data_IF_019014371223
#
_entry.id   IF_019014371223
#
_cell.length_a   1.000
_cell.length_b   1.000
_cell.length_c   1.000
_cell.angle_alpha   90.00
_cell.angle_beta   90.00
_cell.angle_gamma   90.00
#
_symmetry.space_group_name_H-M   'P 1'
#
loop_
_entity.id
_entity.type
_entity.pdbx_description
1 polymer ?
#
# COMPACT_ATOMS: atom_id res chain seq x y z
N UNK A 1 22.10 5.98 0.03
CA UNK A 1 21.35 7.14 0.53
C UNK A 1 21.48 7.73 1.99
N UNK A 2 21.72 8.94 2.20
CA UNK A 2 22.08 9.55 3.49
C UNK A 2 20.19 9.68 3.97
N UNK A 3 20.66 9.13 5.74
CA UNK A 3 19.04 9.31 6.24
C UNK A 3 17.91 10.48 6.17
N UNK A 4 18.49 11.33 5.85
CA UNK A 4 17.89 12.78 5.80
C UNK A 4 16.74 12.48 4.59
N UNK A 5 17.61 12.32 3.51
CA UNK A 5 16.51 12.14 2.30
C UNK A 5 15.54 10.81 2.52
N UNK A 6 16.36 9.60 3.19
CA UNK A 6 15.07 8.62 3.17
C UNK A 6 14.13 8.69 4.15
N UNK A 7 14.01 9.66 5.05
CA UNK A 7 13.29 10.08 5.49
C UNK A 7 12.13 11.20 5.29
N UNK A 8 12.72 11.73 4.02
CA UNK A 8 12.10 12.65 3.35
C UNK A 8 11.47 12.07 2.50
N UNK A 9 11.83 10.99 1.68
CA UNK A 9 10.59 10.38 0.69
C UNK A 9 10.03 9.48 1.13
N UNK A 10 10.19 9.13 2.28
CA UNK A 10 8.77 8.55 3.40
C UNK A 10 8.30 9.13 3.58
N UNK A 11 8.27 10.41 3.95
CA UNK A 11 7.14 11.17 4.33
C UNK A 11 6.57 11.82 3.17
N UNK A 12 6.61 11.75 2.07
CA UNK A 12 6.49 11.90 0.42
C UNK A 12 5.04 11.17 0.28
N UNK A 13 6.12 9.56 0.71
CA UNK A 13 4.84 8.46 0.92
C UNK A 13 3.80 8.39 1.39
N UNK A 14 4.06 9.08 2.95
CA UNK A 14 2.98 9.33 3.54
C UNK A 14 1.88 10.48 2.87
N UNK A 15 2.22 11.40 2.37
CA UNK A 15 1.45 12.37 2.11
C UNK A 15 0.65 11.36 1.15
N UNK A 16 1.43 10.81 0.24
CA UNK A 16 0.27 10.04 -1.29
C UNK A 16 -0.69 9.16 -0.16
N UNK A 17 -0.11 8.85 0.36
CA UNK A 17 -1.09 7.43 1.55
C UNK A 17 -2.35 8.40 1.97
N UNK A 18 -2.03 9.89 2.09
CA UNK A 18 -3.49 10.59 3.06
C UNK A 18 -4.24 10.62 1.99
N UNK A 19 -4.43 10.48 0.21
CA UNK A 19 -5.15 10.54 -0.26
C UNK A 19 -6.32 9.22 -0.84
N UNK A 20 -5.86 8.29 0.26
CA UNK A 20 -6.70 7.35 -0.05
C UNK A 20 -7.87 7.20 0.59
N UNK A 21 -8.90 6.48 -0.23
CA UNK A 21 -10.33 6.93 -0.02
C UNK A 21 -10.91 5.38 0.52
N UNK A 22 -9.61 5.00 1.70
CA UNK A 22 -9.75 3.35 2.12
C UNK A 22 -10.00 3.69 3.55
N UNK A 23 -11.00 3.18 4.46
CA UNK A 23 -11.27 3.48 5.80
C UNK A 23 -10.24 2.42 7.01
N UNK A 24 -10.08 1.11 5.64
CA UNK A 24 -9.29 0.56 7.08
C UNK A 24 -7.78 0.53 6.85
N UNK A 25 -7.05 0.98 6.15
CA UNK A 25 -5.86 1.23 5.69
C UNK A 25 -5.26 2.48 4.80
N UNK A 26 -4.66 2.96 4.82
CA UNK A 26 -4.08 3.98 3.92
C UNK A 26 -2.19 3.63 3.72
N UNK A 27 -2.36 3.33 2.29
CA UNK A 27 -1.10 3.22 1.97
C UNK A 27 -0.56 4.05 0.93
N UNK A 28 0.46 4.86 1.18
CA UNK A 28 1.29 5.23 -0.42
C UNK A 28 2.25 4.44 -0.65
N UNK A 29 3.05 4.83 -1.94
CA UNK A 29 4.30 3.95 -1.94
C UNK A 29 5.08 5.45 -3.17
N UNK A 30 6.33 5.31 -3.18
CA UNK A 30 7.00 6.21 -4.38
C UNK A 30 7.97 5.25 -4.65
N UNK A 31 8.52 5.56 -5.87
CA UNK A 31 9.61 5.01 -7.12
C UNK A 31 10.62 6.37 -6.84
N UNK A 32 12.08 5.82 -6.43
CA UNK A 32 12.87 6.94 -6.41
C UNK A 32 13.82 6.44 -7.24
N UNK A 33 14.93 7.06 -8.38
CA UNK A 33 15.65 6.82 -9.21
C UNK A 33 16.76 8.00 -9.55
N UNK A 34 18.12 7.90 -9.22
CA UNK A 34 18.52 9.18 -9.28
C UNK A 34 18.17 10.65 -8.70
N UNK A 35 17.98 9.99 -7.19
CA UNK A 35 17.17 10.85 -6.44
C UNK A 35 16.18 12.18 -6.61
N UNK A 36 15.35 11.36 -7.71
CA UNK A 36 13.94 11.81 -8.29
C UNK A 36 12.63 10.97 -8.17
N UNK A 37 11.86 11.53 -7.76
CA UNK A 37 10.56 10.75 -7.40
C UNK A 37 10.19 10.15 -8.82
N UNK A 38 10.04 9.60 -9.69
CA UNK A 38 9.97 8.70 -10.77
C UNK A 38 8.35 8.23 -10.77
N UNK A 39 7.70 7.64 -9.62
CA UNK A 39 6.47 7.03 -9.80
C UNK A 39 5.65 7.38 -8.51
N UNK A 40 4.53 7.77 -8.19
CA UNK A 40 3.79 7.76 -7.16
C UNK A 40 2.45 6.25 -6.80
N UNK A 41 2.41 6.19 -5.97
CA UNK A 41 1.20 5.19 -5.90
C UNK A 41 0.46 5.51 -4.47
N UNK A 42 -1.18 4.88 -4.42
CA UNK A 42 -1.57 5.20 -3.01
C UNK A 42 -2.81 4.05 -3.52
N UNK A 43 -3.00 3.06 -2.35
CA UNK A 43 -4.24 2.58 -2.47
C UNK A 43 -5.57 2.98 -2.46
N UNK A 44 -6.33 2.58 -3.20
CA UNK A 44 -7.87 3.26 -3.37
C UNK A 44 -8.50 2.07 -5.07
N UNK A 45 -9.38 2.54 -4.96
CA UNK A 45 -10.55 1.63 -6.44
C UNK A 45 -9.68 2.18 -7.69
N UNK A 46 -10.58 1.41 -8.45
CA UNK A 46 -9.60 1.79 -10.04
C UNK A 46 -10.37 3.17 -10.02
N UNK A 47 -9.77 4.71 -11.30
CA UNK A 47 -10.13 5.35 -11.64
C UNK A 47 -11.47 5.66 -12.29
N UNK A 48 -12.31 6.26 -12.01
CA UNK A 48 -13.50 6.50 -12.20
C UNK A 48 -14.57 5.39 -11.69
N UNK A 49 -14.07 4.64 -10.86
CA UNK A 49 -14.97 3.80 -10.37
C UNK A 49 -15.63 4.74 -8.75
N UNK A 50 -16.75 3.90 -7.86
CA UNK A 50 -16.93 4.42 -6.87
C UNK A 50 -15.83 4.34 -6.01
N UNK A 51 -15.44 5.49 -5.30
CA UNK A 51 -14.69 5.23 -4.23
C UNK A 51 -14.58 4.29 -2.69
N UNK A 52 -15.92 3.79 -2.88
CA UNK A 52 -15.96 2.86 -1.34
C UNK A 52 -15.25 1.71 -1.55
N UNK A 53 -13.79 1.54 -0.55
CA UNK A 53 -13.08 0.63 -1.13
C UNK A 53 -13.56 -0.70 -0.12
N UNK A 54 -13.91 -0.19 0.62
CA UNK A 54 -15.04 -1.92 1.82
C UNK A 54 -16.32 -1.62 1.82
N UNK A 55 -16.72 -3.49 1.77
CA UNK A 55 -18.10 -3.51 2.06
C UNK A 55 -17.79 -3.82 3.83
N UNK A 56 -19.42 -3.50 3.88
CA UNK A 56 -19.83 -4.08 4.99
C UNK A 56 -19.97 -4.84 5.74
N UNK A 57 -19.77 -6.26 6.29
CA UNK A 57 -19.53 -7.78 6.55
C UNK A 57 -20.56 -7.71 7.82
N UNK A 58 -21.99 -7.49 8.13
CA UNK A 58 -22.61 -8.07 9.05
C UNK A 58 -22.43 -9.16 10.11
N UNK A 59 -22.08 -8.91 11.26
CA UNK A 59 -22.29 -10.49 11.92
C UNK A 59 -22.91 -11.14 13.25
N UNK A 60 -23.31 -12.06 12.67
CA UNK A 60 -24.34 -12.76 13.59
C UNK A 60 -23.95 -12.83 14.73
N UNK A 61 -24.43 -13.09 16.19
CA UNK A 61 -24.02 -12.54 17.17
C UNK A 61 -22.77 -13.29 17.64
N UNK A 62 -21.56 -13.18 18.32
CA UNK A 62 -20.74 -13.59 18.68
C UNK A 62 -19.28 -13.05 18.03
N UNK A 63 -18.97 -12.70 16.90
CA UNK A 63 -17.70 -12.69 16.23
C UNK A 63 -17.11 -11.37 15.80
N UNK A 64 -17.48 -10.56 16.15
CA UNK A 64 -17.40 -8.68 15.74
C UNK A 64 -16.73 -8.16 16.84
N UNK A 65 -15.45 -8.22 16.81
CA UNK A 65 -14.40 -7.27 17.44
C UNK A 65 -14.63 -5.72 17.06
N UNK A 66 -15.19 -5.08 17.49
CA UNK A 66 -15.18 -3.53 17.75
C UNK A 66 -15.08 -2.96 15.85
N UNK A 67 -16.53 -2.64 15.40
CA UNK A 67 -17.27 -1.06 14.87
C UNK A 67 -18.23 -0.71 15.28
N UNK A 68 -18.87 0.22 16.19
CA UNK A 68 -19.80 0.83 16.79
C UNK A 68 -20.42 1.70 15.02
N UNK A 69 -21.41 1.55 15.04
CA UNK A 69 -22.50 2.22 13.75
C UNK A 69 -22.95 3.26 14.64
N UNK A 70 -22.86 4.65 14.38
CA UNK A 70 -23.85 5.59 14.32
C UNK A 70 -25.37 5.44 14.33
N UNK A 71 -26.19 5.97 15.52
CA UNK A 71 -27.52 5.51 15.37
C UNK A 71 -28.15 5.88 14.48
N UNK A 72 -28.87 5.51 13.61
CA UNK A 72 -29.50 5.96 12.42
C UNK A 72 -31.00 4.64 12.24
N UNK A 73 -31.35 3.62 13.62
CA UNK A 73 -32.12 2.51 13.82
C UNK A 73 -32.26 1.49 14.95
N UNK A 74 -33.29 1.28 15.41
CA UNK A 74 -33.57 0.76 17.02
C UNK A 74 -32.56 -0.82 16.61
N UNK A 75 -31.86 -1.45 15.83
CA UNK A 75 -31.42 -2.64 15.91
C UNK A 75 -29.57 -2.17 15.37
N UNK A 76 -29.07 -2.59 16.90
CA UNK A 76 -27.70 -2.31 16.60
C UNK A 76 -27.19 -3.31 15.84
N UNK A 77 -26.37 -3.56 14.43
CA UNK A 77 -25.91 -4.51 14.09
C UNK A 77 -24.37 -4.33 14.14
N UNK A 78 -23.85 -5.10 14.79
CA UNK A 78 -21.96 -4.80 14.49
C UNK A 78 -21.89 -5.27 13.14
N UNK A 79 -21.03 -4.57 12.12
CA UNK A 79 -20.35 -5.25 11.22
C UNK A 79 -18.39 -4.96 10.99
N UNK A 80 -18.09 -5.71 10.76
CA UNK A 80 -16.92 -5.71 9.90
C UNK A 80 -16.37 -5.23 8.73
N UNK A 81 -15.41 -4.29 8.51
CA UNK A 81 -15.14 -3.94 6.87
C UNK A 81 -14.61 -4.84 6.36
N UNK A 82 -14.79 -5.08 5.03
CA UNK A 82 -13.54 -6.35 4.17
C UNK A 82 -13.23 -5.04 2.91
N UNK A 83 -12.09 -5.16 2.54
CA UNK A 83 -11.45 -4.73 1.84
C UNK A 83 -11.78 -5.41 0.23
N UNK A 84 -12.47 -4.34 -1.02
CA UNK A 84 -13.24 -4.88 -2.08
C UNK A 84 -11.87 -5.91 -3.12
N UNK A 85 -11.69 -6.63 -3.34
CA UNK A 85 -11.13 -7.32 -4.16
C UNK A 85 -10.56 -6.32 -5.38
N UNK A 86 -10.85 -5.61 -6.02
CA UNK A 86 -10.46 -4.27 -6.61
C UNK A 86 -10.00 -3.34 -6.47
N UNK A 87 -9.97 -3.42 -5.31
CA UNK A 87 -8.81 -2.00 -4.65
C UNK A 87 -7.45 -2.30 -5.15
N UNK A 88 -7.06 -1.30 -5.82
CA UNK A 88 -5.30 -1.19 -6.39
C UNK A 88 -4.35 -1.37 -4.86
N UNK A 89 -3.22 -1.93 -4.84
CA UNK A 89 -2.60 -1.42 -3.76
C UNK A 89 -1.78 -0.39 -4.40
N UNK A 90 -1.07 0.37 -3.50
CA UNK A 90 -0.28 1.63 -3.48
C UNK A 90 0.73 1.39 -4.29
N UNK A 91 1.24 -0.20 -4.23
CA UNK A 91 3.08 -0.51 -4.95
C UNK A 91 2.57 -0.93 -6.16
N UNK A 92 1.27 -1.54 -6.84
CA UNK A 92 0.86 -1.90 -7.84
C UNK A 92 0.18 -0.47 -8.60
N UNK A 93 -0.28 0.22 -8.07
CA UNK A 93 -0.59 1.73 -8.63
C UNK A 93 1.00 2.82 -9.06
N UNK A 94 1.85 2.65 -8.25
CA UNK A 94 2.92 3.06 -8.71
C UNK A 94 3.52 2.34 -9.60
N UNK A 95 3.47 1.15 -9.78
CA UNK A 95 4.66 0.53 -11.11
C UNK A 95 3.63 0.31 -12.62
N UNK A 96 2.42 0.50 -12.33
CA UNK A 96 1.22 0.75 -13.23
C UNK A 96 1.29 1.78 -13.80
N UNK A 97 2.29 2.89 -13.07
CA UNK A 97 2.36 4.32 -13.74
C UNK A 97 4.06 4.20 -14.63
N UNK A 98 4.35 3.41 -13.67
CA UNK A 98 5.91 3.43 -14.49
C UNK A 98 5.62 2.81 -15.93
N UNK A 99 5.05 1.61 -15.82
CA UNK A 99 4.69 0.97 -17.25
C UNK A 99 3.71 2.20 -18.40
N UNK A 100 3.14 3.27 -17.85
CA UNK A 100 3.13 4.25 -19.02
C UNK A 100 3.65 5.30 -19.21
N UNK A 101 4.96 5.17 -18.48
CA UNK A 101 6.15 6.37 -18.56
C UNK A 101 7.32 5.79 -19.41
N UNK A 102 8.04 6.99 -20.04
CA UNK A 102 9.92 6.47 -20.29
C UNK A 102 10.45 6.19 -19.17
N UNK A 103 10.19 6.28 -18.27
CA UNK A 103 10.66 5.69 -16.52
C UNK A 103 10.92 4.38 -16.33
N UNK A 104 12.18 3.54 -15.83
CA UNK A 104 12.27 2.35 -15.76
C UNK A 104 12.35 1.98 -14.16
N UNK A 105 12.17 0.91 -13.98
CA UNK A 105 12.55 1.02 -12.22
C UNK A 105 13.39 -0.12 -12.10
N UNK A 106 14.18 -0.24 -12.94
CA UNK A 106 15.35 -0.52 -12.95
C UNK A 106 16.42 0.00 -12.30
N UNK A 107 17.08 -0.66 -10.87
CA UNK A 107 18.03 -0.33 -9.91
C UNK A 107 17.34 0.89 -9.24
N UNK A 108 15.68 1.28 -9.30
CA UNK A 108 14.97 2.18 -8.46
C UNK A 108 14.97 1.86 -7.02
N UNK A 109 14.75 2.54 -6.12
CA UNK A 109 14.06 2.31 -4.91
C UNK A 109 12.44 2.50 -4.53
N UNK A 110 12.03 1.78 -3.91
CA UNK A 110 10.45 2.18 -3.02
C UNK A 110 10.59 2.38 -2.14
N UNK A 111 9.82 3.34 -1.46
CA UNK A 111 9.40 3.39 -0.06
C UNK A 111 7.59 3.06 -0.09
N UNK A 112 7.81 2.33 0.97
CA UNK A 112 6.05 2.21 1.45
C UNK A 112 5.67 2.35 2.62
N UNK A 113 4.65 2.57 3.08
CA UNK A 113 3.81 3.48 4.37
C UNK A 113 3.73 2.32 5.22
N UNK A 114 3.46 0.84 4.23
CA UNK A 114 3.49 -0.57 4.90
C UNK A 114 4.45 -1.49 4.33
N UNK A 115 4.59 -2.34 4.68
CA UNK A 115 5.38 -3.69 3.95
C UNK A 115 4.63 -4.27 2.87
N UNK A 116 5.03 -4.82 1.97
CA UNK A 116 4.93 -4.84 0.72
C UNK A 116 3.69 -6.54 1.31
N UNK A 117 2.47 -6.79 0.68
CA UNK A 117 2.28 -8.48 0.53
C UNK A 117 3.42 -8.87 -0.34
N UNK A 118 2.76 -10.16 -0.43
CA UNK A 118 3.40 -11.57 -1.67
C UNK A 118 3.47 -10.98 -2.97
N UNK A 119 2.17 -10.39 -3.02
CA UNK A 119 1.96 -10.58 -4.47
C UNK A 119 2.48 -9.34 -4.81
N UNK A 120 2.66 -8.05 -4.51
CA UNK A 120 3.14 -6.97 -4.43
C UNK A 120 4.54 -7.14 -5.00
N UNK A 121 5.50 -7.62 -3.42
CA UNK A 121 6.71 -8.03 -3.69
C UNK A 121 6.82 -8.68 -5.52
N UNK A 122 6.34 -9.82 -6.03
CA UNK A 122 6.61 -10.54 -7.03
C UNK A 122 6.48 -9.48 -8.08
N UNK A 123 5.42 -8.45 -8.25
CA UNK A 123 5.92 -7.09 -8.89
C UNK A 123 6.86 -6.12 -8.92
N UNK A 124 7.12 -5.94 -7.53
CA UNK A 124 8.07 -4.93 -6.99
C UNK A 124 9.44 -5.38 -7.88
N UNK A 125 9.35 -6.85 -7.49
CA UNK A 125 10.91 -7.52 -8.44
C UNK A 125 10.80 -7.54 -9.34
N UNK A 126 9.55 -7.95 -10.25
CA UNK A 126 9.75 -8.11 -11.75
C UNK A 126 9.80 -6.71 -12.52
N UNK A 127 9.34 -5.68 -11.33
CA UNK A 127 9.37 -4.23 -12.38
C UNK A 127 11.09 -3.91 -12.26
N UNK A 128 12.23 -4.66 -11.71
CA UNK A 128 13.23 -4.07 -11.20
C UNK A 128 13.90 -3.72 -10.37
N UNK A 129 13.26 -3.04 -9.79
CA UNK A 129 13.48 -2.31 -8.25
C UNK A 129 13.81 -3.36 -7.49
N UNK A 130 15.38 -2.81 -6.88
CA UNK A 130 16.44 -2.97 -6.33
C UNK A 130 16.32 -3.09 -4.79
N UNK A 131 15.62 -2.01 -4.55
CA UNK A 131 15.45 -1.67 -3.08
C UNK A 131 14.06 -1.14 -2.45
N UNK A 132 13.78 -1.71 -1.02
CA UNK A 132 12.35 -1.45 -0.59
C UNK A 132 12.72 -1.24 0.93
N UNK A 133 12.37 0.15 1.08
CA UNK A 133 11.96 0.86 2.62
C UNK A 133 10.54 1.12 2.79
N UNK A 134 10.64 0.54 3.95
CA UNK A 134 9.01 0.62 5.15
C UNK A 134 8.83 0.75 6.12
N UNK A 135 7.64 1.66 6.36
CA UNK A 135 7.61 1.73 7.77
C UNK A 135 6.98 1.40 8.39
N UNK A 136 5.88 0.56 8.45
CA UNK A 136 5.01 0.02 9.22
C UNK A 136 5.23 -1.87 8.65
N UNK A 137 5.22 -2.57 9.45
CA UNK A 137 4.90 -3.99 9.55
C UNK A 137 3.62 -3.99 8.84
N UNK A 138 3.49 -5.76 8.40
CA UNK A 138 1.90 -5.69 7.90
C UNK A 138 1.31 -6.90 8.54
N UNK A 139 0.41 -8.00 7.84
CA UNK A 139 0.05 -8.82 8.41
C UNK A 139 0.90 -9.89 8.64
N UNK A 140 1.47 -10.11 7.48
CA UNK A 140 2.63 -11.22 7.30
C UNK A 140 3.81 -10.85 6.42
N UNK A 141 5.00 -11.86 6.67
CA UNK A 141 6.53 -11.25 6.29
C UNK A 141 6.88 -11.44 5.49
N UNK A 142 5.67 -12.47 4.90
CA UNK A 142 5.83 -13.49 3.27
C UNK A 142 6.45 -12.40 2.05
N UNK A 143 6.25 -11.20 1.75
CA UNK A 143 6.25 -10.51 0.79
C UNK A 143 8.23 -9.80 1.46
N UNK A 144 8.14 -9.54 2.85
CA UNK A 144 9.90 -9.53 2.60
C UNK A 144 10.18 -10.58 2.67
N UNK A 145 10.09 -11.46 3.11
CA UNK A 145 11.11 -13.00 2.84
C UNK A 145 11.47 -13.00 1.23
N UNK A 146 10.45 -12.85 0.26
CA UNK A 146 10.39 -13.35 -0.89
C UNK A 146 11.56 -12.08 -1.65
N UNK A 147 11.54 -10.88 -1.42
CA UNK A 147 12.17 -9.79 -1.52
C UNK A 147 13.66 -10.19 -1.51
N UNK A 148 13.29 -10.55 -0.12
CA UNK A 148 14.92 -10.85 0.50
C UNK A 148 15.85 -12.12 0.22
N UNK A 149 15.05 -12.99 -0.32
CA UNK A 149 15.19 -14.64 -1.53
C UNK A 149 15.44 -14.06 -3.09
N UNK A 150 15.32 -13.01 -3.33
CA UNK A 150 15.00 -12.47 -4.39
C UNK A 150 16.14 -11.88 -4.93
N UNK A 151 17.36 -11.35 -3.27
CA UNK A 151 18.09 -10.55 -3.44
C UNK A 151 18.16 -9.02 -3.48
N UNK A 152 16.54 -8.61 -3.37
CA UNK A 152 16.31 -7.26 -3.13
C UNK A 152 16.43 -6.63 -1.45
N UNK A 153 16.90 -5.66 -1.71
CA UNK A 153 17.82 -4.89 -0.43
C UNK A 153 16.07 -4.14 0.31
N UNK A 154 15.91 -4.94 1.41
CA UNK A 154 14.94 -4.75 2.41
C UNK A 154 14.72 -4.19 3.61
N UNK A 155 14.65 -2.98 3.83
CA UNK A 155 14.81 -2.13 5.67
C UNK A 155 13.44 -1.60 5.98
N UNK A 156 13.37 -1.52 7.13
CA UNK A 156 12.17 -0.63 8.04
C UNK A 156 12.81 0.46 8.55
N UNK A 157 12.67 1.48 8.26
CA UNK A 157 13.11 2.94 8.63
C UNK A 157 11.73 3.64 9.50
#
# INVERSE_FOLDING_TARGET
MKDKFRNAYMKVAETFAALSSARRLHVGAIVVKDDRIISIGYNGMPSGWDNNCEDKIYCDDGDCLEQQLPKESDTWKKYKLKTKPEVLHAETNAIAKLAKSTESGMGATMFITHAPCLDCAKLIYQSGISSVLYRNSYRSDDGIEFLQKASVWVEKI
#
